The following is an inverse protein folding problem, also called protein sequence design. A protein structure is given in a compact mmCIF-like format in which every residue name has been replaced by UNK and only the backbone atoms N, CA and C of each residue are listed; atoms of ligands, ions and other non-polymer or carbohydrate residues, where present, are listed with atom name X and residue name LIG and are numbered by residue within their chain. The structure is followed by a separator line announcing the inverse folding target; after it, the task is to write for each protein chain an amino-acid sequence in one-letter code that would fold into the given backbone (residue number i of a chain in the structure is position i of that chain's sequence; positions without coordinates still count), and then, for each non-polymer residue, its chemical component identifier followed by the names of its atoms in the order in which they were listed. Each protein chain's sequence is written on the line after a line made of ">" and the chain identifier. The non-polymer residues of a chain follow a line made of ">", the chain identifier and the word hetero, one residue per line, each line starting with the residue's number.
data_IF_257878315280
#
_entry.id   IF_257878315280
#
_cell.length_a   1.000
_cell.length_b   1.000
_cell.length_c   1.000
_cell.angle_alpha   90.00
_cell.angle_beta   90.00
_cell.angle_gamma   90.00
#
_symmetry.space_group_name_H-M   'P 1'
#
loop_
_entity.id
_entity.type
_entity.pdbx_description
1 polymer ?
#
# COMPACT_ATOMS: atom_id res chain seq x y z
N UNK A 1 -31.44 31.04 -30.11
CA UNK A 1 -31.96 29.98 -29.59
C UNK A 1 -31.14 28.57 -30.81
N UNK A 2 -30.27 27.71 -29.83
CA UNK A 2 -29.19 26.81 -30.63
C UNK A 2 -28.28 26.96 -30.86
N UNK A 3 -27.52 28.07 -29.38
CA UNK A 3 -25.77 27.87 -29.60
C UNK A 3 -25.63 26.98 -27.95
N UNK A 4 -25.85 27.07 -27.08
CA UNK A 4 -25.63 26.54 -26.17
C UNK A 4 -25.33 25.00 -25.67
N UNK A 5 -24.94 24.59 -26.59
CA UNK A 5 -24.85 22.38 -26.72
C UNK A 5 -23.75 21.81 -27.55
N UNK A 6 -22.72 22.74 -27.11
CA UNK A 6 -21.50 22.29 -27.32
C UNK A 6 -20.60 22.69 -26.25
N UNK A 7 -20.63 22.33 -25.09
CA UNK A 7 -20.13 22.94 -24.04
C UNK A 7 -19.87 21.08 -22.93
N UNK A 8 -20.78 20.44 -23.21
CA UNK A 8 -21.14 19.07 -22.12
C UNK A 8 -20.45 18.59 -22.41
N UNK A 9 -19.83 18.21 -23.17
CA UNK A 9 -19.33 16.41 -24.06
C UNK A 9 -17.67 16.58 -23.46
N UNK A 10 -17.19 17.41 -22.92
CA UNK A 10 -16.02 17.62 -22.10
C UNK A 10 -15.71 17.18 -20.76
N UNK A 11 -16.73 16.54 -20.26
CA UNK A 11 -16.77 16.41 -19.15
C UNK A 11 -16.63 14.43 -18.57
N UNK A 12 -16.83 13.89 -19.77
CA UNK A 12 -16.15 12.36 -19.34
C UNK A 12 -14.96 12.49 -18.71
N UNK A 13 -14.93 12.79 -17.56
CA UNK A 13 -14.02 11.45 -16.84
C UNK A 13 -12.52 11.35 -17.20
N UNK A 14 -11.35 12.08 -17.12
CA UNK A 14 -10.55 11.57 -16.51
C UNK A 14 -10.76 10.93 -15.34
N UNK A 15 -11.46 10.02 -14.67
CA UNK A 15 -11.44 9.18 -13.44
C UNK A 15 -10.04 8.67 -13.90
N UNK A 16 -8.91 9.96 -13.30
CA UNK A 16 -7.61 9.14 -13.69
C UNK A 16 -7.96 8.64 -11.87
N UNK A 17 -8.33 7.35 -11.87
CA UNK A 17 -8.40 6.62 -10.79
C UNK A 17 -7.09 6.16 -10.42
N UNK A 18 -6.47 7.07 -9.71
CA UNK A 18 -5.40 7.16 -8.60
C UNK A 18 -6.21 5.59 -7.86
N UNK A 19 -5.73 5.03 -8.77
CA UNK A 19 -5.92 3.58 -7.51
C UNK A 19 -5.43 3.64 -6.94
N UNK A 20 -6.06 3.42 -5.71
CA UNK A 20 -5.75 2.97 -4.51
C UNK A 20 -4.66 2.14 -4.60
N UNK A 21 -3.42 2.19 -4.28
CA UNK A 21 -2.32 0.93 -4.01
C UNK A 21 -2.94 -0.17 -3.46
N UNK A 22 -3.76 -1.07 -3.86
CA UNK A 22 -4.57 -2.21 -3.03
C UNK A 22 -3.73 -3.45 -3.83
N UNK A 23 -3.67 -4.22 -2.78
CA UNK A 23 -2.99 -5.63 -2.91
C UNK A 23 -3.87 -6.23 -4.51
N UNK A 24 -5.49 -6.18 -4.85
CA UNK A 24 -5.75 -6.55 -6.20
C UNK A 24 -5.34 -5.40 -7.70
N UNK A 25 -5.21 -4.45 -7.11
CA UNK A 25 -4.95 -3.10 -7.94
C UNK A 25 -2.90 -3.69 -8.41
N UNK A 26 -2.23 -4.29 -7.72
CA UNK A 26 -0.87 -4.35 -7.81
C UNK A 26 -0.99 -5.56 -8.29
N UNK A 27 -2.19 -6.75 -8.37
CA UNK A 27 -1.61 -8.13 -8.79
C UNK A 27 -2.38 -8.21 -10.02
N UNK A 28 -3.10 -7.14 -10.55
CA UNK A 28 -3.84 -6.90 -12.29
C UNK A 28 -2.93 -6.07 -13.20
N UNK A 29 -2.30 -5.52 -11.80
CA UNK A 29 -0.67 -4.36 -13.20
C UNK A 29 0.21 -5.79 -13.47
N UNK A 30 0.63 -6.54 -12.04
CA UNK A 30 1.70 -8.09 -12.68
C UNK A 30 0.92 -8.66 -13.58
N UNK A 31 -0.42 -8.71 -13.43
CA UNK A 31 -1.20 -9.89 -14.47
C UNK A 31 -0.32 -9.42 -15.70
N UNK A 32 -1.06 -8.12 -15.80
CA UNK A 32 -1.08 -7.31 -17.02
C UNK A 32 0.36 -6.88 -17.69
N UNK A 33 1.40 -6.76 -17.01
CA UNK A 33 2.72 -6.06 -17.34
C UNK A 33 3.78 -6.90 -16.78
N UNK A 34 3.77 -7.76 -16.20
CA UNK A 34 4.56 -8.86 -16.26
C UNK A 34 4.60 -8.74 -14.17
N UNK A 35 5.75 -9.85 -13.61
CA UNK A 35 5.54 -9.78 -12.10
C UNK A 35 7.21 -8.85 -12.08
N UNK A 36 7.80 -8.70 -12.81
CA UNK A 36 9.29 -8.57 -12.71
C UNK A 36 9.54 -6.74 -13.58
N UNK A 37 8.35 -6.25 -13.54
CA UNK A 37 8.11 -4.97 -14.06
C UNK A 37 8.55 -3.86 -13.46
N UNK A 38 9.75 -3.69 -13.80
CA UNK A 38 10.85 -2.32 -12.74
C UNK A 38 10.11 -1.41 -13.12
N UNK A 39 9.21 -0.74 -13.41
CA UNK A 39 8.28 0.25 -13.49
C UNK A 39 6.57 0.36 -12.33
N UNK A 40 6.68 -0.67 -12.54
CA UNK A 40 5.73 -1.25 -11.49
C UNK A 40 6.54 -1.20 -9.86
N UNK A 41 7.70 -1.85 -9.82
CA UNK A 41 8.56 -2.05 -8.40
C UNK A 41 8.72 -0.60 -8.09
N UNK A 42 9.18 -0.07 -9.14
CA UNK A 42 9.75 1.49 -8.83
C UNK A 42 8.49 2.17 -7.94
N UNK A 43 7.12 1.78 -8.64
CA UNK A 43 6.18 2.75 -8.19
C UNK A 43 5.50 2.36 -6.54
N UNK A 44 5.77 0.98 -6.41
CA UNK A 44 5.19 0.42 -5.07
C UNK A 44 6.42 0.95 -4.33
N UNK A 45 7.72 0.77 -4.91
CA UNK A 45 8.73 1.62 -3.69
C UNK A 45 8.37 3.16 -3.49
N UNK A 46 7.96 3.94 -4.48
CA UNK A 46 8.23 5.05 -3.78
C UNK A 46 6.41 5.36 -2.90
N UNK A 47 5.60 4.23 -3.32
CA UNK A 47 4.65 4.64 -2.66
C UNK A 47 4.77 3.44 -0.79
N UNK A 48 5.65 2.88 -1.04
CA UNK A 48 5.95 2.10 0.41
C UNK A 48 7.11 3.33 1.40
N UNK A 49 7.92 3.87 0.83
CA UNK A 49 8.59 4.93 1.28
C UNK A 49 7.61 5.86 2.21
N UNK A 50 7.05 6.65 1.22
CA UNK A 50 5.89 7.38 1.56
C UNK A 50 5.10 7.45 2.79
N UNK A 51 4.74 5.78 2.67
CA UNK A 51 3.92 5.57 3.67
C UNK A 51 4.43 5.05 5.27
N UNK A 52 5.83 4.80 4.78
CA UNK A 52 6.81 4.61 6.21
C UNK A 52 6.55 5.86 6.48
N UNK A 53 7.41 6.99 6.14
CA UNK A 53 7.40 8.35 6.71
C UNK A 53 6.16 8.58 7.57
N UNK A 54 4.81 8.32 7.20
CA UNK A 54 3.50 8.71 7.43
C UNK A 54 3.54 7.60 9.08
N UNK A 55 3.58 6.46 8.87
CA UNK A 55 3.36 5.54 10.18
C UNK A 55 4.36 5.87 11.28
N UNK A 56 5.55 5.75 10.79
CA UNK A 56 6.47 6.69 11.65
C UNK A 56 6.40 7.76 12.66
N UNK A 57 5.70 9.18 11.64
CA UNK A 57 5.15 9.76 12.31
C UNK A 57 4.16 9.45 12.92
N UNK A 58 3.35 8.94 13.08
CA UNK A 58 2.15 8.48 14.14
C UNK A 58 2.43 7.40 14.89
N UNK A 59 3.23 6.48 15.20
CA UNK A 59 3.74 5.76 15.93
C UNK A 59 4.55 6.29 16.74
N UNK A 60 5.70 7.09 16.71
CA UNK A 60 6.29 8.37 17.76
C UNK A 60 5.64 8.67 18.50
N UNK A 61 4.29 9.38 18.07
CA UNK A 61 3.56 10.42 18.58
C UNK A 61 2.30 9.57 19.27
N UNK A 62 2.43 8.11 19.34
CA UNK A 62 1.51 6.90 20.39
C UNK A 62 2.43 6.89 22.04
N UNK A 63 1.25 6.48 23.14
CA UNK A 63 1.84 5.79 24.31
C UNK A 63 2.51 4.15 23.50
N UNK A 64 3.85 4.71 24.42
CA UNK A 64 4.35 2.74 24.25
C UNK A 64 3.46 1.52 24.12
N UNK A 65 2.81 1.48 24.89
CA UNK A 65 1.13 0.27 25.01
C UNK A 65 0.32 0.79 23.92
N UNK A 66 0.51 2.12 22.94
CA UNK A 66 -0.59 1.97 21.95
C UNK A 66 0.28 1.48 20.52
N UNK A 67 1.55 1.56 20.70
CA UNK A 67 2.69 1.03 19.62
C UNK A 67 1.99 -0.43 18.62
N UNK A 68 1.73 -0.44 17.40
CA UNK A 68 1.08 -1.82 17.21
C UNK A 68 2.56 -2.77 16.93
N UNK A 69 3.63 -2.00 17.00
CA UNK A 69 5.12 -2.28 16.10
C UNK A 69 6.19 -1.61 16.72
N UNK A 70 7.33 -2.00 17.51
CA UNK A 70 8.48 -1.85 18.32
C UNK A 70 9.63 -1.47 17.74
N UNK A 71 10.40 -1.19 16.48
CA UNK A 71 11.66 -1.08 16.26
C UNK A 71 12.52 -0.55 17.18
N UNK A 72 13.82 -1.47 17.00
CA UNK A 72 14.93 -1.42 18.04
C UNK A 72 15.51 -0.08 17.65
N UNK A 73 15.98 0.18 18.65
CA UNK A 73 16.50 1.98 18.33
C UNK A 73 17.57 1.98 17.40
N UNK A 74 18.57 0.56 17.31
CA UNK A 74 19.53 0.45 16.27
C UNK A 74 19.49 0.08 15.09
N UNK A 75 18.07 -0.29 14.68
CA UNK A 75 17.54 -0.66 13.68
C UNK A 75 16.95 0.48 12.76
N UNK A 76 17.81 0.89 11.17
CA UNK A 76 17.18 1.27 10.37
C UNK A 76 15.94 0.74 9.26
N UNK A 77 15.16 1.25 9.30
CA UNK A 77 14.33 0.98 8.26
C UNK A 77 14.59 1.67 6.90
N UNK A 78 15.51 1.06 6.34
CA UNK A 78 15.47 1.15 4.96
C UNK A 78 14.52 1.38 3.78
N UNK A 79 14.31 1.63 2.30
CA UNK A 79 13.36 1.26 1.58
C UNK A 79 13.15 -0.40 0.64
N UNK A 80 14.40 -0.98 0.58
CA UNK A 80 14.66 -1.96 0.72
C UNK A 80 14.31 -2.92 1.66
N UNK A 81 14.74 -3.01 3.02
CA UNK A 81 13.81 -3.58 3.81
C UNK A 81 12.59 -3.43 3.94
N UNK A 82 12.18 -2.24 3.94
CA UNK A 82 10.47 -2.03 3.62
C UNK A 82 9.95 -2.79 2.88
N UNK A 83 10.58 -2.60 1.58
CA UNK A 83 10.02 -3.57 0.37
C UNK A 83 9.94 -5.08 0.61
N UNK A 84 10.96 -5.83 1.46
CA UNK A 84 11.31 -7.11 1.48
C UNK A 84 10.40 -7.47 2.41
N UNK A 85 9.78 -6.30 3.18
CA UNK A 85 8.93 -6.31 4.78
C UNK A 85 7.41 -6.90 3.76
N UNK A 86 7.10 -6.29 3.09
CA UNK A 86 5.81 -5.48 2.45
C UNK A 86 5.52 -6.83 1.17
N UNK A 87 6.59 -7.50 0.72
CA UNK A 87 6.52 -8.46 -0.49
C UNK A 87 6.41 -9.76 0.25
N UNK A 88 7.00 -9.98 1.44
CA UNK A 88 6.58 -11.30 2.47
C UNK A 88 5.64 -11.18 3.04
N UNK A 89 5.09 -10.10 3.44
CA UNK A 89 3.86 -9.97 4.16
C UNK A 89 2.61 -10.10 2.73
N UNK A 90 2.69 -10.26 1.52
CA UNK A 90 2.07 -9.66 0.55
C UNK A 90 1.70 -11.88 0.06
N UNK A 91 2.74 -12.44 0.48
CA UNK A 91 3.29 -13.71 0.14
C UNK A 91 2.55 -14.20 1.45
N UNK A 92 2.82 -13.82 2.73
CA UNK A 92 2.64 -14.87 3.91
C UNK A 92 0.76 -14.67 4.40
N UNK A 93 -0.07 -13.41 3.50
CA UNK A 93 -0.83 -13.29 4.14
C UNK A 93 -1.67 -13.47 2.93
N UNK A 94 -1.59 -14.54 1.55
CA UNK A 94 -1.81 -14.02 0.42
C UNK A 94 -3.31 -14.48 0.30
N UNK A 95 -3.95 -15.89 1.14
CA UNK A 95 -4.58 -16.33 0.87
C UNK A 95 -6.03 -15.59 1.65
N UNK A 96 -5.38 -14.62 2.97
CA UNK A 96 -6.52 -13.78 3.31
C UNK A 96 -6.83 -12.55 2.44
N UNK A 97 -6.04 -11.96 2.15
CA UNK A 97 -5.86 -10.71 1.30
C UNK A 97 -7.01 -11.36 -0.04
N UNK A 98 -6.76 -12.52 -0.70
CA UNK A 98 -7.97 -13.12 -1.59
C UNK A 98 -8.92 -13.62 -1.11
N UNK A 99 -9.63 -13.37 0.13
CA UNK A 99 -10.70 -13.54 0.75
C UNK A 99 -11.30 -12.18 0.45
N UNK A 100 -10.48 -11.39 1.00
CA UNK A 100 -11.18 -10.15 1.40
C UNK A 100 -11.35 -9.34 -0.06
N UNK A 101 -10.41 -10.01 -1.03
CA UNK A 101 -11.11 -9.27 -2.42
C UNK A 101 -11.95 -9.80 -3.10
N UNK A 102 -12.22 -11.50 -2.88
CA UNK A 102 -13.52 -11.97 -2.87
C UNK A 102 -14.96 -11.45 -2.10
N UNK A 103 -15.08 -10.99 -1.21
CA UNK A 103 -15.90 -10.44 -0.36
C UNK A 103 -16.07 -8.82 -0.62
N UNK A 104 -15.49 -8.37 -1.66
CA UNK A 104 -15.27 -6.86 -2.42
C UNK A 104 -14.62 -5.70 -1.48
N UNK A 105 -14.09 -5.92 -0.30
CA UNK A 105 -12.97 -5.86 0.27
C UNK A 105 -11.25 -5.35 -0.49
N UNK A 106 -11.51 -3.97 -0.29
CA UNK A 106 -9.85 -3.65 -0.92
C UNK A 106 -8.83 -3.79 0.32
N UNK A 107 -7.69 -4.26 -0.18
CA UNK A 107 -6.63 -3.89 1.00
C UNK A 107 -5.56 -3.05 0.73
N UNK A 108 -5.84 -2.28 1.36
CA UNK A 108 -4.80 -1.03 1.09
C UNK A 108 -3.42 -1.72 1.16
N UNK A 109 -2.28 -1.24 0.72
CA UNK A 109 -1.01 -1.14 0.97
C UNK A 109 -0.36 -0.76 2.37
N UNK A 110 -1.19 0.30 2.94
CA UNK A 110 -0.99 0.57 4.33
C UNK A 110 -1.21 -0.37 5.35
N UNK A 111 -2.36 -1.15 5.26
CA UNK A 111 -2.61 -2.32 6.01
C UNK A 111 -1.65 -3.40 6.09
N UNK A 112 -1.20 -3.48 4.69
CA UNK A 112 -0.09 -4.71 4.30
C UNK A 112 1.20 -4.46 5.23
N UNK A 113 1.38 -3.06 5.20
CA UNK A 113 2.76 -2.48 5.90
C UNK A 113 2.69 -2.47 7.10
N UNK A 114 1.54 -2.30 7.85
CA UNK A 114 1.19 -2.11 9.11
C UNK A 114 1.40 -3.54 9.56
N UNK A 115 0.66 -4.55 8.51
CA UNK A 115 0.84 -5.88 9.36
C UNK A 115 2.60 -6.79 9.74
N UNK A 116 2.82 -5.98 8.06
CA UNK A 116 4.53 -6.61 7.46
C UNK A 116 4.82 -6.07 8.90
N UNK A 117 5.16 -4.98 9.50
CA UNK A 117 6.04 -3.95 10.78
C UNK A 117 5.57 -5.40 12.48
N UNK A 118 3.88 -5.07 12.02
CA UNK A 118 3.98 -6.21 13.23
C UNK A 118 4.24 -7.16 13.63
N UNK A 119 4.37 -8.19 12.39
CA UNK A 119 4.49 -9.10 12.44
C UNK A 119 6.05 -9.08 12.52
N UNK A 120 6.89 -8.41 11.87
CA UNK A 120 8.52 -8.45 12.00
C UNK A 120 9.24 -7.80 13.62
N UNK A 121 8.39 -6.87 13.80
CA UNK A 121 9.09 -6.32 15.09
C UNK A 121 8.03 -6.32 16.20
N UNK A 122 7.49 -6.95 16.58
CA UNK A 122 6.33 -7.59 17.69
C UNK A 122 6.79 -6.13 19.03
N UNK A 123 5.76 -5.80 19.54
CA UNK A 123 6.57 -4.93 21.05
C UNK A 123 6.43 -6.49 21.64
N UNK A 124 7.45 -6.24 22.83
CA UNK A 124 7.73 -6.84 24.24
C UNK A 124 6.38 -6.41 25.09
N UNK A 125 5.84 -7.84 25.46
CA UNK A 125 4.72 -7.57 26.16
C UNK A 125 5.59 -7.36 28.14
#
# INVERSE_FOLDING_TARGET
>A
MNRLIIAAAWLFASISTQAALTVDGYRDMQAKHGEDNEVLEIQVGMYVDGLLDGLFMISRDLPEEKRGWCIPDDEEITLDLALELFKEELSVRNAEYTEFSELGIQVPFSLVMVDALQRHYPCKS
#
